data_IF_624037917495
#
_entry.id   IF_624037917495
#
_cell.length_a   1.000
_cell.length_b   1.000
_cell.length_c   1.000
_cell.angle_alpha   90.00
_cell.angle_beta   90.00
_cell.angle_gamma   90.00
#
_symmetry.space_group_name_H-M   'P 1'
#
loop_
_entity.id
_entity.type
_entity.pdbx_description
1 polymer ?
#
# COMPACT_ATOMS: atom_id res chain seq x y z
N UNK A 1 -48.53 3.20 -77.96
CA UNK A 1 -47.98 2.82 -76.67
C UNK A 1 -48.44 2.23 -75.86
N UNK A 2 -48.42 0.75 -76.02
CA UNK A 2 -47.58 -0.05 -74.46
C UNK A 2 -47.92 0.43 -72.70
N UNK A 3 -47.83 -0.63 -71.97
CA UNK A 3 -48.12 -2.24 -72.16
C UNK A 3 -48.99 -2.42 -70.83
N UNK A 4 -49.54 -3.57 -71.25
CA UNK A 4 -49.74 -4.64 -70.10
C UNK A 4 -48.93 -4.29 -68.53
N UNK A 5 -49.91 -4.86 -67.14
CA UNK A 5 -50.05 -6.20 -66.79
C UNK A 5 -50.63 -5.85 -65.19
N UNK A 6 -51.99 -6.04 -64.75
CA UNK A 6 -51.88 -7.45 -64.10
C UNK A 6 -50.86 -7.39 -62.60
N UNK A 7 -51.69 -7.23 -61.45
CA UNK A 7 -52.34 -8.36 -60.44
C UNK A 7 -51.25 -9.20 -59.97
N UNK A 8 -51.74 -8.35 -58.78
CA UNK A 8 -51.53 -9.61 -57.18
C UNK A 8 -50.29 -10.01 -57.01
N UNK A 9 -49.86 -10.94 -55.96
CA UNK A 9 -49.33 -11.92 -54.99
C UNK A 9 -49.19 -12.05 -53.75
N UNK A 10 -50.14 -12.34 -52.52
CA UNK A 10 -49.42 -12.49 -51.49
C UNK A 10 -48.20 -13.41 -51.51
N UNK A 11 -47.35 -12.65 -50.89
CA UNK A 11 -46.52 -13.39 -49.71
C UNK A 11 -46.26 -13.56 -48.82
N UNK A 12 -46.81 -14.47 -47.69
CA UNK A 12 -46.95 -14.35 -46.48
C UNK A 12 -45.33 -14.98 -46.25
N UNK A 13 -44.25 -14.13 -45.65
CA UNK A 13 -43.17 -14.79 -44.75
C UNK A 13 -43.80 -15.05 -43.62
N UNK A 14 -43.82 -16.97 -43.38
CA UNK A 14 -43.84 -17.06 -41.89
C UNK A 14 -42.29 -17.13 -41.51
N UNK A 15 -42.09 -16.40 -40.49
CA UNK A 15 -40.71 -15.91 -39.84
C UNK A 15 -40.86 -17.10 -38.54
N UNK A 16 -40.38 -17.90 -38.52
CA UNK A 16 -40.13 -19.07 -37.45
C UNK A 16 -38.74 -18.81 -36.60
N UNK A 17 -38.91 -17.83 -35.98
CA UNK A 17 -38.30 -17.64 -34.76
C UNK A 17 -37.71 -18.69 -33.76
N UNK A 18 -37.00 -19.29 -33.86
CA UNK A 18 -36.22 -20.33 -33.36
C UNK A 18 -35.38 -20.04 -32.23
N UNK A 19 -36.28 -19.65 -30.76
CA UNK A 19 -35.89 -19.38 -29.45
C UNK A 19 -34.92 -20.01 -29.19
N UNK A 20 -33.78 -20.14 -29.43
CA UNK A 20 -32.79 -20.38 -28.97
C UNK A 20 -32.54 -20.21 -27.43
N UNK A 21 -32.99 -21.03 -26.46
CA UNK A 21 -32.53 -20.68 -25.31
C UNK A 21 -30.99 -20.91 -25.34
N UNK A 22 -30.45 -20.02 -25.26
CA UNK A 22 -29.17 -20.24 -24.71
C UNK A 22 -29.26 -19.75 -23.48
N UNK A 23 -29.06 -20.60 -22.71
CA UNK A 23 -29.06 -20.55 -21.18
C UNK A 23 -27.84 -20.21 -21.49
N UNK A 24 -28.26 -18.37 -20.33
CA UNK A 24 -26.53 -18.51 -19.77
C UNK A 24 -26.57 -18.66 -18.82
N UNK A 25 -25.37 -19.86 -19.16
CA UNK A 25 -25.45 -20.69 -17.74
C UNK A 25 -24.68 -19.10 -17.07
N UNK A 26 -24.90 -18.84 -15.89
CA UNK A 26 -24.81 -18.16 -14.92
C UNK A 26 -23.79 -19.01 -14.25
N UNK A 27 -22.40 -18.95 -14.66
CA UNK A 27 -20.84 -19.16 -13.99
C UNK A 27 -21.76 -18.98 -12.00
N UNK A 28 -22.50 -20.42 -11.92
CA UNK A 28 -22.77 -20.83 -10.31
C UNK A 28 -21.39 -20.30 -9.53
N UNK A 29 -20.61 -19.38 -8.79
CA UNK A 29 -19.61 -18.91 -8.31
C UNK A 29 -19.42 -19.91 -7.31
N UNK A 30 -18.75 -21.27 -7.36
CA UNK A 30 -18.39 -21.55 -6.26
C UNK A 30 -17.52 -20.64 -5.21
N UNK A 31 -18.01 -20.11 -4.53
CA UNK A 31 -17.43 -18.98 -3.66
C UNK A 31 -17.94 -18.84 -2.34
N UNK A 32 -16.37 -19.39 -1.60
CA UNK A 32 -16.94 -19.50 -0.12
C UNK A 32 -17.11 -18.43 0.90
N UNK A 33 -16.29 -18.02 1.82
CA UNK A 33 -16.89 -17.01 3.14
C UNK A 33 -17.31 -15.69 2.04
N UNK A 34 -18.44 -15.06 2.22
CA UNK A 34 -18.57 -13.64 1.51
C UNK A 34 -17.98 -12.84 3.00
N UNK A 35 -17.17 -11.63 2.59
CA UNK A 35 -16.82 -10.66 3.53
C UNK A 35 -17.80 -9.31 3.52
N UNK A 36 -17.34 -8.42 4.42
CA UNK A 36 -17.72 -8.04 5.11
C UNK A 36 -17.35 -6.51 3.62
N UNK A 37 -16.78 -6.41 3.58
CA UNK A 37 -16.44 -5.63 1.73
C UNK A 37 -16.68 -6.22 0.45
N UNK A 38 -17.84 -7.22 0.51
CA UNK A 38 -18.54 -7.79 -0.47
C UNK A 38 -17.67 -8.79 -1.08
N UNK A 39 -16.63 -9.38 -1.15
CA UNK A 39 -15.80 -9.54 -1.49
C UNK A 39 -15.72 -11.40 -1.36
N UNK A 40 -16.06 -12.14 -1.93
CA UNK A 40 -16.25 -13.64 -1.87
C UNK A 40 -15.00 -14.70 -2.10
N UNK A 41 -14.63 -14.97 -1.07
CA UNK A 41 -13.22 -15.87 -1.26
C UNK A 41 -13.45 -16.85 -1.77
N UNK A 42 -12.20 -17.59 -2.22
CA UNK A 42 -12.45 -18.79 -3.33
C UNK A 42 -12.93 -20.02 -2.15
N UNK A 43 -13.04 -21.12 -2.52
CA UNK A 43 -13.39 -22.52 -1.27
C UNK A 43 -12.27 -23.00 -0.66
N UNK A 44 -10.92 -22.81 -1.30
CA UNK A 44 -9.74 -22.72 -0.48
C UNK A 44 -9.02 -21.26 -0.70
N UNK A 45 -9.03 -21.16 0.93
CA UNK A 45 -8.57 -19.79 1.44
C UNK A 45 -7.19 -20.24 2.64
N UNK A 46 -6.19 -19.37 2.82
CA UNK A 46 -5.50 -19.30 1.85
C UNK A 46 -4.82 -19.66 0.69
N UNK A 47 -4.82 -18.72 -0.46
CA UNK A 47 -4.23 -19.33 -1.88
C UNK A 47 -3.22 -20.86 -1.49
N UNK A 48 -2.61 -21.40 -1.40
CA UNK A 48 -1.73 -22.02 -1.70
C UNK A 48 -0.37 -21.80 -2.93
N UNK A 49 0.86 -20.99 -2.09
CA UNK A 49 1.94 -20.75 -3.38
C UNK A 49 2.29 -21.88 -3.82
N UNK A 50 2.18 -22.33 -5.27
CA UNK A 50 3.20 -23.16 -5.60
C UNK A 50 4.72 -22.91 -5.75
N UNK A 51 4.94 -21.41 -5.94
CA UNK A 51 6.25 -21.74 -5.34
C UNK A 51 6.68 -20.12 -5.09
N UNK A 52 7.78 -19.76 -4.77
CA UNK A 52 8.12 -18.64 -4.84
C UNK A 52 9.40 -17.57 -5.89
N UNK A 53 8.04 -16.88 -6.36
CA UNK A 53 8.18 -16.04 -7.32
C UNK A 53 8.74 -14.80 -7.19
N UNK A 54 9.12 -13.92 -8.06
CA UNK A 54 9.32 -12.59 -7.96
C UNK A 54 8.29 -11.84 -8.77
N UNK A 55 7.44 -12.47 -9.05
CA UNK A 55 5.83 -11.86 -9.74
C UNK A 55 4.59 -11.77 -8.65
N UNK A 56 4.38 -10.51 -8.57
CA UNK A 56 3.25 -9.93 -7.93
C UNK A 56 2.15 -11.65 -7.27
N UNK A 57 1.59 -11.98 -5.75
CA UNK A 57 0.78 -12.73 -5.94
C UNK A 57 -0.77 -12.39 -6.99
N UNK A 58 -1.41 -13.06 -7.58
CA UNK A 58 -2.44 -12.93 -7.81
C UNK A 58 -3.96 -12.05 -6.81
N UNK A 59 -4.24 -11.52 -7.72
CA UNK A 59 -5.09 -10.35 -6.74
C UNK A 59 -6.81 -10.88 -7.43
N UNK A 60 -7.68 -11.72 -7.47
CA UNK A 60 -8.63 -12.02 -7.91
C UNK A 60 -9.64 -11.08 -7.49
N UNK A 61 -9.71 -10.61 -6.73
CA UNK A 61 -10.99 -9.68 -6.28
C UNK A 61 -10.68 -8.20 -7.20
N UNK A 62 -9.43 -7.81 -7.75
CA UNK A 62 -9.47 -6.90 -8.86
C UNK A 62 -9.69 -7.38 -10.08
N UNK A 63 -9.51 -8.58 -10.72
CA UNK A 63 -10.32 -9.11 -11.74
C UNK A 63 -11.75 -9.38 -11.68
N UNK A 64 -12.38 -9.49 -10.73
CA UNK A 64 -13.91 -9.64 -10.83
C UNK A 64 -14.43 -9.36 -9.44
N UNK A 65 -14.63 -7.85 -9.67
CA UNK A 65 -14.76 -7.01 -8.66
C UNK A 65 -16.21 -7.41 -8.01
N UNK A 66 -16.69 -7.37 -6.53
CA UNK A 66 -18.09 -7.42 -6.48
C UNK A 66 -18.73 -6.35 -6.96
N UNK A 67 -19.96 -6.63 -7.41
CA UNK A 67 -20.86 -6.02 -7.95
C UNK A 67 -21.45 -4.67 -7.46
N UNK A 68 -21.32 -4.97 -5.99
CA UNK A 68 -21.78 -3.33 -5.09
C UNK A 68 -20.08 -3.91 -4.01
N UNK A 69 -19.63 -2.71 -4.20
CA UNK A 69 -18.61 -2.64 -3.13
C UNK A 69 -19.15 -1.38 -2.22
N UNK A 70 -18.75 -1.62 -1.26
CA UNK A 70 -19.29 -0.67 0.21
C UNK A 70 -18.57 -0.10 0.46
N UNK A 71 -18.49 1.69 0.31
CA UNK A 71 -17.15 2.47 1.03
C UNK A 71 -17.25 2.95 2.13
N UNK A 72 -18.46 3.04 2.88
CA UNK A 72 -19.26 3.21 4.04
C UNK A 72 -18.09 2.61 5.52
N UNK A 73 -17.61 1.49 5.07
CA UNK A 73 -16.77 0.42 5.56
C UNK A 73 -15.82 0.83 6.83
N UNK A 74 -15.16 2.17 6.76
CA UNK A 74 -14.63 3.11 7.48
C UNK A 74 -13.20 3.51 6.64
N UNK A 75 -11.77 3.33 7.53
CA UNK A 75 -10.33 4.15 6.69
C UNK A 75 -10.00 2.97 6.23
N UNK A 76 -10.21 3.72 4.62
CA UNK A 76 -9.26 3.22 3.33
C UNK A 76 -8.16 3.36 3.17
N UNK A 77 -7.02 2.57 2.64
CA UNK A 77 -5.76 2.94 2.54
C UNK A 77 -5.89 3.04 1.18
N UNK A 78 -5.54 4.71 0.36
CA UNK A 78 -5.18 4.44 -0.83
C UNK A 78 -4.04 4.23 -1.57
N UNK A 79 -3.96 2.89 -1.67
CA UNK A 79 -2.74 1.86 -2.29
C UNK A 79 -3.03 1.33 -3.12
N UNK A 80 -4.38 0.79 -3.34
CA UNK A 80 -4.30 -0.29 -4.46
C UNK A 80 -5.77 0.55 -5.52
N UNK A 81 -6.03 -0.36 -6.25
CA UNK A 81 -7.20 -0.29 -7.16
C UNK A 81 -8.58 -0.81 -6.97
N UNK A 82 -8.89 -1.33 -5.57
CA UNK A 82 -9.90 -1.99 -5.33
C UNK A 82 -11.49 -0.71 -5.41
N UNK A 83 -11.01 0.49 -4.68
CA UNK A 83 -11.84 1.22 -4.47
C UNK A 83 -11.66 2.52 -5.97
N UNK A 84 -10.85 2.28 -6.68
CA UNK A 84 -10.53 3.75 -7.76
C UNK A 84 -11.18 2.79 -9.05
N UNK A 85 -12.18 3.48 -9.57
CA UNK A 85 -13.16 3.45 -10.39
C UNK A 85 -12.23 4.10 -11.72
N UNK A 86 -11.67 5.06 -11.45
CA UNK A 86 -11.11 6.40 -12.35
C UNK A 86 -10.30 7.43 -11.69
N UNK A 87 -9.31 7.39 -12.13
CA UNK A 87 -8.28 8.27 -11.79
C UNK A 87 -7.45 9.05 -13.05
N UNK A 88 -6.83 10.43 -12.85
CA UNK A 88 -5.83 10.60 -13.79
C UNK A 88 -4.94 11.37 -13.38
N UNK A 89 -4.63 10.48 -12.40
CA UNK A 89 -3.38 10.67 -11.20
C UNK A 89 -2.28 9.62 -11.90
N UNK A 90 -1.20 9.63 -12.38
CA UNK A 90 0.34 8.82 -12.39
C UNK A 90 0.66 8.08 -10.96
N UNK A 91 0.60 6.89 -10.89
CA UNK A 91 1.53 6.02 -9.32
C UNK A 91 2.48 5.95 -10.01
N UNK A 92 3.36 6.23 -8.88
CA UNK A 92 4.90 6.22 -9.61
C UNK A 92 5.54 5.29 -8.25
N UNK A 93 6.00 4.27 -8.39
CA UNK A 93 6.90 3.58 -7.56
C UNK A 93 8.34 3.64 -7.97
N UNK A 94 8.37 4.61 -6.46
CA UNK A 94 10.00 4.85 -6.62
C UNK A 94 11.40 4.15 -6.14
N UNK A 95 12.38 3.37 -6.92
CA UNK A 95 12.69 2.64 -6.32
C UNK A 95 13.98 3.38 -5.09
N UNK A 96 14.23 2.67 -4.02
CA UNK A 96 14.88 3.29 -3.10
C UNK A 96 16.84 3.65 -3.56
N UNK A 97 17.42 4.40 -2.94
CA UNK A 97 18.37 4.26 -3.29
C UNK A 97 19.52 3.88 -1.68
N UNK A 98 20.02 3.16 -2.05
CA UNK A 98 21.13 2.44 -0.85
C UNK A 98 22.30 3.60 -0.67
N UNK A 99 21.94 4.26 0.68
CA UNK A 99 23.53 5.49 0.96
C UNK A 99 24.09 4.49 1.84
N UNK A 100 24.06 3.48 2.29
CA UNK A 100 24.80 3.37 3.72
C UNK A 100 24.26 3.90 4.96
N UNK A 101 25.21 3.80 5.99
CA UNK A 101 24.52 4.14 7.45
C UNK A 101 24.19 5.36 7.37
N UNK A 102 23.12 6.08 7.37
CA UNK A 102 22.79 7.91 7.06
C UNK A 102 22.93 8.51 8.17
N UNK A 103 22.46 7.34 9.90
CA UNK A 103 22.44 7.87 11.19
C UNK A 103 23.79 7.16 12.00
N UNK A 104 24.92 7.55 12.31
CA UNK A 104 25.74 6.87 12.94
C UNK A 104 25.87 8.02 14.29
N UNK A 105 26.70 6.78 15.82
CA UNK A 105 26.93 7.11 16.82
C UNK A 105 28.17 7.80 16.90
N UNK A 106 28.22 9.57 16.62
CA UNK A 106 28.97 10.23 16.12
C UNK A 106 29.35 11.31 17.47
N UNK A 107 28.39 11.44 18.52
CA UNK A 107 28.94 12.36 19.82
C UNK A 107 28.89 11.67 21.24
N UNK A 108 29.70 12.50 21.67
CA UNK A 108 29.74 11.60 23.11
C UNK A 108 28.87 10.94 24.37
N UNK A 109 27.54 11.55 24.05
CA UNK A 109 26.62 11.25 24.75
C UNK A 109 25.58 10.05 23.81
N UNK A 110 26.06 9.52 23.14
CA UNK A 110 25.49 8.54 21.94
C UNK A 110 26.28 7.01 22.63
N UNK A 111 27.99 7.36 23.02
CA UNK A 111 28.44 5.81 23.76
C UNK A 111 27.90 6.15 24.96
N UNK A 112 27.37 4.69 25.85
CA UNK A 112 27.38 4.45 26.67
C UNK A 112 27.99 4.60 27.91
N UNK A 113 28.51 6.17 28.39
CA UNK A 113 29.39 5.85 29.63
C UNK A 113 28.71 5.64 30.99
N UNK A 114 27.11 5.04 30.69
CA UNK A 114 25.99 4.10 31.90
C UNK A 114 26.37 2.87 31.84
N UNK A 115 27.17 2.41 32.61
CA UNK A 115 26.75 1.03 33.11
C UNK A 115 25.39 0.33 32.89
N UNK A 116 25.08 -0.60 32.66
CA UNK A 116 23.68 -1.50 33.08
C UNK A 116 23.71 -1.59 34.29
N UNK A 117 23.17 -2.13 35.22
CA UNK A 117 22.75 -2.81 36.35
C UNK A 117 23.68 -3.88 36.58
N UNK A 118 24.44 -4.68 35.26
CA UNK A 118 25.10 -5.70 35.06
C UNK A 118 26.69 -5.11 35.21
N UNK A 119 27.01 -3.87 34.95
CA UNK A 119 28.51 -3.45 35.20
C UNK A 119 29.15 -3.42 33.55
N UNK A 120 28.03 -3.39 32.17
CA UNK A 120 27.99 -3.43 31.21
C UNK A 120 28.43 -2.33 30.53
N UNK A 121 29.58 -1.75 30.12
CA UNK A 121 29.41 -0.75 28.96
C UNK A 121 28.06 -0.59 27.95
N UNK A 122 26.98 0.34 27.95
CA UNK A 122 26.09 0.09 26.85
C UNK A 122 26.72 0.57 25.49
N UNK A 123 26.40 -0.10 24.31
CA UNK A 123 26.83 -0.42 23.20
C UNK A 123 26.80 1.81 22.53
N UNK A 124 27.55 1.68 21.33
CA UNK A 124 27.21 2.43 20.71
C UNK A 124 26.03 2.15 19.76
N UNK A 125 25.21 3.18 19.92
CA UNK A 125 23.91 3.11 19.41
C UNK A 125 23.22 4.56 18.21
N UNK A 126 23.08 5.35 17.34
CA UNK A 126 22.08 6.01 17.04
C UNK A 126 21.16 5.92 15.77
N UNK A 127 20.31 4.97 16.36
CA UNK A 127 18.86 4.62 15.32
C UNK A 127 17.66 5.21 15.65
N UNK A 128 16.63 5.16 14.78
CA UNK A 128 15.51 4.95 15.14
C UNK A 128 14.74 3.71 16.12
N UNK A 129 14.24 3.80 17.31
CA UNK A 129 13.85 2.98 17.89
C UNK A 129 12.25 3.29 18.21
N UNK A 130 11.18 2.65 17.61
CA UNK A 130 9.48 3.14 17.32
C UNK A 130 9.43 4.41 17.27
N UNK A 131 10.29 5.17 17.08
CA UNK A 131 10.31 6.98 17.00
C UNK A 131 10.63 6.89 15.39
N UNK A 132 9.89 7.79 14.22
CA UNK A 132 10.00 7.34 12.98
C UNK A 132 10.78 8.49 12.52
N UNK A 133 11.04 8.96 11.27
CA UNK A 133 11.70 9.83 10.45
C UNK A 133 10.37 10.65 9.94
N UNK A 134 10.11 11.78 10.11
CA UNK A 134 9.23 12.77 10.01
C UNK A 134 9.30 13.65 9.05
N UNK A 135 8.82 13.77 7.42
CA UNK A 135 9.08 15.55 6.96
C UNK A 135 7.87 16.51 7.65
N UNK A 136 8.77 17.68 8.82
CA UNK A 136 7.75 18.70 8.41
C UNK A 136 7.45 19.21 7.23
N UNK A 137 6.10 20.23 6.68
CA UNK A 137 6.29 21.33 5.78
C UNK A 137 6.51 22.15 6.27
N UNK A 138 6.44 22.59 7.49
CA UNK A 138 6.39 23.94 7.61
C UNK A 138 7.99 24.24 7.59
N UNK A 139 8.64 23.83 8.33
CA UNK A 139 10.10 23.65 9.06
C UNK A 139 10.86 23.09 7.43
N UNK A 140 10.27 22.42 6.86
CA UNK A 140 10.66 21.96 5.30
C UNK A 140 11.60 20.69 5.73
N UNK A 141 12.04 20.30 6.77
CA UNK A 141 13.06 19.47 7.63
C UNK A 141 12.49 18.01 7.73
N UNK A 142 13.61 16.80 7.27
CA UNK A 142 13.18 15.34 7.86
C UNK A 142 13.55 16.08 9.65
N UNK A 143 12.93 15.61 10.03
CA UNK A 143 13.30 15.59 12.11
C UNK A 143 13.26 14.04 12.52
N UNK A 144 13.58 13.33 13.18
CA UNK A 144 13.97 12.08 14.02
C UNK A 144 14.20 12.15 15.08
N UNK A 145 13.29 12.00 16.31
CA UNK A 145 13.63 10.89 17.36
C UNK A 145 14.19 9.67 17.69
N UNK A 146 15.74 9.56 18.08
CA UNK A 146 16.21 8.20 17.60
C UNK A 146 16.79 7.92 19.42
N UNK A 147 17.02 6.67 19.23
CA UNK A 147 17.90 5.97 20.49
C UNK A 147 18.95 6.24 20.61
N UNK A 148 19.52 6.43 21.61
CA UNK A 148 21.04 6.56 21.99
C UNK A 148 21.42 5.81 23.00
N UNK A 149 22.76 5.46 23.31
CA UNK A 149 23.37 4.72 24.63
C UNK A 149 23.07 3.53 24.91
N UNK A 150 22.58 2.59 23.80
CA UNK A 150 21.95 1.47 24.01
C UNK A 150 20.63 1.61 24.49
N UNK A 151 19.33 2.33 24.05
CA UNK A 151 17.97 2.37 24.28
C UNK A 151 18.11 3.40 25.50
N UNK A 152 18.89 4.07 26.25
CA UNK A 152 18.82 5.02 27.32
C UNK A 152 18.39 6.13 27.12
N UNK A 153 19.06 6.85 26.26
CA UNK A 153 18.64 7.88 25.65
C UNK A 153 18.07 8.17 24.65
N UNK A 154 16.74 8.94 24.23
CA UNK A 154 16.56 9.91 23.39
C UNK A 154 16.68 11.13 22.89
N UNK A 155 17.02 11.23 21.34
CA UNK A 155 17.86 12.32 20.50
C UNK A 155 16.92 13.09 19.55
N UNK A 156 17.30 14.02 19.24
CA UNK A 156 16.82 14.77 18.44
C UNK A 156 17.48 14.80 17.08
N UNK A 157 17.67 14.52 16.17
CA UNK A 157 18.02 15.53 15.00
C UNK A 157 17.21 15.81 13.26
N UNK A 158 17.51 16.53 13.04
CA UNK A 158 17.21 17.07 11.52
C UNK A 158 18.01 17.03 10.69
N UNK A 159 17.21 16.82 9.13
CA UNK A 159 17.99 16.59 7.40
C UNK A 159 17.07 17.68 6.81
N UNK A 160 18.21 18.40 5.64
CA UNK A 160 16.94 18.70 4.34
C UNK A 160 17.05 17.62 3.64
N UNK A 161 17.63 16.59 3.51
CA UNK A 161 17.80 15.60 2.52
C UNK A 161 17.61 13.97 3.25
N UNK A 162 17.15 13.94 4.42
CA UNK A 162 16.92 12.78 4.61
C UNK A 162 18.50 12.14 5.37
N UNK A 163 19.62 12.23 4.51
CA UNK A 163 20.92 11.35 4.19
C UNK A 163 21.69 12.13 5.08
N UNK A 164 22.07 12.97 5.29
CA UNK A 164 22.98 14.08 6.25
C UNK A 164 21.87 14.76 7.25
N UNK A 165 22.39 14.60 8.25
CA UNK A 165 21.39 14.52 9.96
C UNK A 165 22.43 15.77 10.45
N UNK A 166 21.93 16.80 11.08
CA UNK A 166 22.56 17.90 12.12
C UNK A 166 21.61 17.52 13.38
N UNK A 167 22.54 17.67 14.43
CA UNK A 167 22.41 16.99 15.80
C UNK A 167 22.54 18.19 16.66
N UNK A 168 21.47 19.28 16.91
CA UNK A 168 21.47 20.78 17.11
C UNK A 168 21.79 20.39 19.13
N UNK A 169 22.31 21.29 19.84
CA UNK A 169 22.60 21.66 21.01
C UNK A 169 20.86 21.86 21.09
N UNK A 170 20.14 21.37 21.83
CA UNK A 170 19.02 21.69 22.96
C UNK A 170 19.01 22.41 24.21
N UNK A 171 17.87 22.78 25.11
CA UNK A 171 18.13 23.21 25.95
C UNK A 171 17.87 22.38 27.36
N UNK A 172 17.27 21.04 26.87
CA UNK A 172 16.85 19.71 28.08
C UNK A 172 18.30 19.49 28.97
N UNK A 173 19.41 18.99 28.15
CA UNK A 173 20.40 18.73 28.64
C UNK A 173 21.58 19.58 27.83
N UNK A 174 21.85 21.03 28.40
CA UNK A 174 23.12 22.30 27.67
C UNK A 174 23.74 21.45 26.86
N UNK A 175 23.97 21.28 25.47
CA UNK A 175 24.69 21.59 24.52
C UNK A 175 24.85 20.08 24.07
N UNK A 176 24.02 19.14 24.23
CA UNK A 176 23.47 18.01 23.43
C UNK A 176 21.89 18.04 22.85
N UNK A 177 22.03 16.80 21.98
CA UNK A 177 20.68 16.95 21.34
C UNK A 177 19.68 15.95 22.34
N UNK A 178 19.73 15.75 23.76
CA UNK A 178 18.76 14.82 24.34
C UNK A 178 17.50 15.68 23.99
N UNK A 179 16.63 14.94 24.62
CA UNK A 179 15.06 15.67 24.74
C UNK A 179 14.34 14.80 25.95
#
# INVERSE_FOLDING_TARGET
MSLQHQKCWYLRLALVLLASSAGVAAEVASGGELLYNGIRLPDTWPPRLTGLGREPMPVPYLKHPPEVISIDVGRQLFVDDFLVQQTTLNRTFHKLQYHGPVLTADKPWESGSHEDIFGRRSGHIAAPFSDGVWYDPTDKLFKIWYSAAFYKLTCYATSKDGIHWDKPSLDVEPGTNIV
#
